data_IF_229477596679
#
_entry.id   IF_229477596679
#
_cell.length_a   1.000
_cell.length_b   1.000
_cell.length_c   1.000
_cell.angle_alpha   90.00
_cell.angle_beta   90.00
_cell.angle_gamma   90.00
#
_symmetry.space_group_name_H-M   'P 1'
#
loop_
_entity.id
_entity.type
_entity.pdbx_description
1 polymer ?
#
# COMPACT_ATOMS: atom_id res chain seq x y z
N UNK A 1 23.77 12.69 -0.06
CA UNK A 1 25.10 12.10 -1.17
C UNK A 1 25.30 11.11 -1.75
N UNK A 2 25.42 10.26 -0.30
CA UNK A 2 25.60 8.36 -0.55
C UNK A 2 24.25 7.84 -0.47
N UNK A 3 23.45 7.99 -0.06
CA UNK A 3 21.85 7.60 0.03
C UNK A 3 21.71 8.29 -1.31
N UNK A 4 21.34 8.95 -1.94
CA UNK A 4 21.21 9.15 -3.45
C UNK A 4 22.07 8.35 -4.41
N UNK A 5 23.12 7.74 -4.08
CA UNK A 5 24.17 7.22 -4.94
C UNK A 5 23.36 5.86 -4.48
N UNK A 6 23.32 5.62 -2.99
CA UNK A 6 22.30 3.91 -2.93
C UNK A 6 21.55 3.35 -4.01
N UNK A 7 20.71 4.86 -4.01
CA UNK A 7 18.82 4.69 -4.32
C UNK A 7 19.30 4.84 -6.19
N UNK A 8 19.91 5.21 -6.66
CA UNK A 8 20.11 5.50 -8.04
C UNK A 8 20.75 3.61 -8.29
N UNK A 9 21.70 2.99 -7.55
CA UNK A 9 22.51 1.85 -7.79
C UNK A 9 21.29 1.06 -7.65
N UNK A 10 20.00 0.45 -6.59
CA UNK A 10 18.76 0.14 -6.47
C UNK A 10 18.17 0.11 -7.72
N UNK A 11 18.03 1.25 -8.29
CA UNK A 11 16.91 1.75 -9.00
C UNK A 11 17.46 0.97 -10.64
N UNK A 12 18.35 1.33 -10.72
CA UNK A 12 19.36 0.57 -11.92
C UNK A 12 19.45 -0.81 -12.17
N UNK A 13 19.30 -1.62 -10.98
CA UNK A 13 19.53 -3.25 -10.51
C UNK A 13 18.52 -3.80 -10.31
N UNK A 14 16.88 -2.82 -10.33
CA UNK A 14 15.94 -3.46 -10.71
C UNK A 14 15.79 -3.17 -12.06
N UNK A 15 16.09 -2.24 -13.08
CA UNK A 15 15.84 -2.49 -14.32
C UNK A 15 16.60 -3.25 -15.07
N UNK A 16 17.60 -3.41 -14.27
CA UNK A 16 18.54 -4.69 -15.05
C UNK A 16 17.65 -6.19 -14.81
N UNK A 17 17.27 -5.81 -13.72
CA UNK A 17 16.11 -7.33 -13.20
C UNK A 17 15.08 -7.15 -13.83
N UNK A 18 14.72 -6.24 -15.30
CA UNK A 18 12.93 -6.49 -15.59
C UNK A 18 12.05 -5.76 -14.53
N UNK A 19 12.33 -4.90 -13.43
CA UNK A 19 11.59 -3.98 -12.59
C UNK A 19 11.56 -2.71 -12.96
N UNK A 20 10.34 -2.27 -13.76
CA UNK A 20 10.35 -1.22 -13.79
C UNK A 20 10.91 -0.07 -12.38
N UNK A 21 11.46 0.74 -12.34
CA UNK A 21 12.07 1.34 -11.28
C UNK A 21 12.79 2.66 -11.51
N UNK A 22 12.39 3.59 -10.49
CA UNK A 22 12.97 5.26 -10.91
C UNK A 22 13.41 5.21 -9.41
N UNK A 23 14.34 6.15 -9.21
CA UNK A 23 14.62 7.13 -7.98
C UNK A 23 14.65 8.55 -7.79
N UNK A 24 13.53 8.22 -6.88
CA UNK A 24 13.38 10.14 -6.42
C UNK A 24 13.81 10.35 -5.37
N UNK A 25 14.11 12.06 -5.46
CA UNK A 25 14.56 12.40 -4.51
C UNK A 25 13.07 12.92 -3.54
N UNK A 26 13.20 12.05 -2.15
CA UNK A 26 11.77 12.52 -1.56
C UNK A 26 11.60 13.57 -0.79
N UNK A 27 12.56 14.87 -0.97
CA UNK A 27 12.41 16.29 -0.62
C UNK A 27 11.68 16.84 -1.44
N UNK A 28 11.43 16.62 -2.71
CA UNK A 28 10.73 16.29 -4.12
C UNK A 28 9.17 16.16 -4.22
N UNK A 29 8.94 15.26 -3.26
CA UNK A 29 8.09 13.72 -3.04
C UNK A 29 6.83 14.12 -2.19
N UNK A 30 5.46 14.20 -2.71
CA UNK A 30 4.16 14.66 -2.02
C UNK A 30 3.91 13.11 -1.31
N UNK A 31 4.15 13.22 0.02
CA UNK A 31 3.37 12.06 0.86
C UNK A 31 2.39 11.54 0.54
N UNK A 32 1.05 12.15 -0.29
CA UNK A 32 -0.21 12.31 -0.60
C UNK A 32 -0.26 11.02 -1.66
N UNK A 33 0.82 11.61 -2.50
CA UNK A 33 0.99 10.61 -3.91
C UNK A 33 1.26 8.90 -3.57
N UNK A 34 1.89 8.77 -1.99
CA UNK A 34 1.69 7.38 -1.77
C UNK A 34 0.62 6.46 -2.20
N UNK A 35 -0.62 6.85 -1.77
CA UNK A 35 -1.78 6.00 -1.75
C UNK A 35 -1.56 5.19 -3.29
N UNK A 36 -1.28 6.29 -4.22
CA UNK A 36 -1.21 5.42 -5.68
C UNK A 36 0.18 4.90 -5.90
N UNK A 37 1.14 4.50 -4.88
CA UNK A 37 2.44 3.62 -5.31
C UNK A 37 1.97 2.26 -4.87
N UNK A 38 2.06 1.53 -5.71
CA UNK A 38 1.90 -0.26 -5.42
C UNK A 38 2.99 -0.40 -4.83
N UNK A 39 4.41 0.16 -5.16
CA UNK A 39 5.51 -0.51 -4.52
C UNK A 39 6.87 0.50 -4.43
N UNK A 40 7.63 0.75 -3.34
CA UNK A 40 8.28 1.58 -2.92
C UNK A 40 9.52 1.11 -1.91
N UNK A 41 10.42 1.64 -2.40
CA UNK A 41 12.06 1.32 -1.73
C UNK A 41 12.52 2.43 -1.36
N UNK A 42 12.71 2.58 0.45
CA UNK A 42 13.03 4.25 0.67
C UNK A 42 14.95 3.56 1.61
N UNK A 43 15.30 4.63 0.98
CA UNK A 43 17.07 4.76 1.31
C UNK A 43 17.25 5.95 2.34
N UNK A 44 17.42 5.84 3.83
CA UNK A 44 17.02 6.42 4.86
C UNK A 44 18.16 6.67 5.80
N UNK A 45 19.04 8.41 5.26
CA UNK A 45 20.23 8.38 6.41
C UNK A 45 19.81 8.91 7.51
N UNK A 46 20.34 8.67 8.66
CA UNK A 46 19.91 9.15 9.65
C UNK A 46 21.23 9.91 10.35
N UNK A 47 21.05 11.27 10.77
CA UNK A 47 22.53 12.48 11.31
C UNK A 47 22.30 12.11 13.02
N UNK A 48 23.67 12.44 13.32
CA UNK A 48 23.93 12.22 14.35
C UNK A 48 22.71 12.10 15.69
N UNK A 49 21.91 13.64 15.78
CA UNK A 49 20.92 13.36 16.29
C UNK A 49 19.67 12.53 16.46
N UNK A 50 19.36 11.84 15.28
CA UNK A 50 18.74 10.51 15.31
C UNK A 50 17.51 11.62 14.26
N UNK A 51 18.09 12.37 13.59
CA UNK A 51 17.42 13.65 12.70
C UNK A 51 17.33 12.82 11.53
N UNK A 52 16.64 13.46 10.77
CA UNK A 52 16.59 13.18 8.58
C UNK A 52 17.36 14.54 8.57
N UNK A 53 18.45 14.22 7.44
CA UNK A 53 18.77 15.53 6.20
C UNK A 53 17.44 16.51 6.10
N UNK A 54 17.79 18.09 6.74
CA UNK A 54 17.29 18.86 6.25
C UNK A 54 16.14 18.95 5.07
N UNK A 55 16.45 18.20 3.65
CA UNK A 55 15.68 18.19 2.54
C UNK A 55 14.73 17.51 2.36
N UNK A 56 14.71 16.33 3.62
CA UNK A 56 13.24 15.82 3.32
C UNK A 56 12.52 15.00 5.22
N UNK A 57 13.30 16.09 5.84
CA UNK A 57 12.96 16.07 6.91
C UNK A 57 11.37 16.91 7.66
N UNK A 58 10.56 17.61 6.77
CA UNK A 58 9.38 17.48 6.65
C UNK A 58 8.21 16.91 5.93
N UNK A 59 9.07 15.94 4.85
CA UNK A 59 7.99 14.56 4.10
C UNK A 59 8.01 13.54 5.57
N UNK A 60 8.96 13.39 5.97
CA UNK A 60 8.79 12.53 7.37
C UNK A 60 8.13 12.87 8.45
N UNK A 61 7.92 14.07 8.93
CA UNK A 61 7.29 14.79 9.62
C UNK A 61 6.00 14.42 9.19
N UNK A 62 5.50 14.89 8.23
CA UNK A 62 4.01 14.92 7.57
C UNK A 62 3.72 13.28 7.47
N UNK A 63 4.27 12.27 7.33
CA UNK A 63 4.07 11.43 6.81
C UNK A 63 3.77 10.46 8.68
N UNK A 64 4.06 11.15 9.66
CA UNK A 64 4.65 10.80 11.24
C UNK A 64 3.04 11.71 11.50
N UNK A 65 2.59 12.55 11.22
CA UNK A 65 1.48 13.17 11.60
C UNK A 65 0.00 12.77 10.77
N UNK A 66 0.44 11.93 9.71
CA UNK A 66 -0.49 11.72 8.86
C UNK A 66 -0.64 10.26 9.59
N UNK A 67 -0.01 9.30 10.42
CA UNK A 67 0.16 8.24 10.82
C UNK A 67 -0.55 8.29 12.28
N UNK A 68 -0.36 9.70 13.09
CA UNK A 68 -1.11 9.67 14.31
C UNK A 68 -2.58 10.25 14.32
N UNK A 69 -2.86 10.50 13.41
CA UNK A 69 -4.22 12.15 12.52
C UNK A 69 -5.70 10.70 12.93
N UNK A 70 -6.48 10.95 13.86
CA UNK A 70 -7.51 10.13 14.02
C UNK A 70 -8.66 10.26 12.53
N UNK A 71 -8.22 10.94 11.83
CA UNK A 71 -9.42 11.51 10.51
C UNK A 71 -8.76 10.74 9.78
N UNK A 72 -6.96 10.49 9.45
CA UNK A 72 -6.66 9.34 8.59
C UNK A 72 -7.01 8.01 9.02
N UNK A 73 -7.31 7.66 7.62
CA UNK A 73 -7.61 5.76 7.28
C UNK A 73 -6.25 5.27 7.79
N UNK A 74 -6.41 4.43 9.22
CA UNK A 74 -5.13 3.38 9.58
C UNK A 74 -4.98 2.46 7.95
N UNK A 75 -5.50 2.31 7.04
CA UNK A 75 -5.50 1.37 5.81
C UNK A 75 -5.60 2.36 4.63
N UNK A 76 -5.17 3.78 4.83
CA UNK A 76 -4.86 4.81 3.50
C UNK A 76 -3.75 4.16 2.73
N UNK A 77 -2.73 3.36 3.63
CA UNK A 77 -1.74 2.73 2.46
C UNK A 77 -1.21 1.37 2.25
N UNK A 78 -2.70 1.09 2.64
CA UNK A 78 -2.83 -0.55 2.52
C UNK A 78 -2.15 -1.62 0.90
N UNK A 79 -2.70 -0.52 -0.20
CA UNK A 79 -2.25 -1.12 -1.84
C UNK A 79 -0.44 -0.72 -1.20
N UNK A 80 -0.02 -0.12 -0.56
CA UNK A 80 1.60 0.00 -0.40
C UNK A 80 2.46 -1.03 0.08
N UNK A 81 3.22 -1.50 -0.98
CA UNK A 81 3.66 -2.47 -0.74
C UNK A 81 5.52 -2.05 -0.51
N UNK A 82 6.21 -2.16 0.25
CA UNK A 82 7.40 -1.41 0.78
C UNK A 82 8.65 -2.09 1.29
N UNK A 83 9.80 -1.36 1.64
CA UNK A 83 10.62 -1.82 2.56
C UNK A 83 11.80 -0.38 2.63
N UNK A 84 12.50 -0.45 3.55
CA UNK A 84 13.56 0.52 3.95
C UNK A 84 14.74 0.08 4.50
N UNK A 85 15.71 0.74 3.46
CA UNK A 85 17.30 0.61 3.85
C UNK A 85 17.72 1.92 4.41
N UNK A 86 17.96 1.59 5.95
CA UNK A 86 18.42 2.58 6.62
C UNK A 86 19.69 3.37 6.99
N UNK A 87 20.34 4.22 6.56
CA UNK A 87 21.98 4.69 6.57
C UNK A 87 22.27 5.46 7.89
N UNK A 88 22.50 4.36 9.07
CA UNK A 88 23.24 5.02 9.98
C UNK A 88 24.61 4.46 11.21
N UNK A 89 24.93 4.61 11.95
CA UNK A 89 26.05 4.53 12.42
C UNK A 89 26.16 3.89 14.26
N UNK A 90 26.24 2.06 14.68
CA UNK A 90 26.17 2.06 15.64
C UNK A 90 26.83 2.66 16.83
N UNK A 91 27.97 3.79 16.54
CA UNK A 91 28.70 4.11 17.18
C UNK A 91 27.63 5.55 18.00
N UNK A 92 26.99 5.81 17.31
CA UNK A 92 26.15 6.85 18.20
C UNK A 92 25.21 5.99 18.91
N UNK A 93 24.35 6.65 20.21
CA UNK A 93 23.36 5.98 20.84
C UNK A 93 22.67 5.34 20.22
N UNK A 94 22.00 4.23 20.75
CA UNK A 94 21.13 2.91 20.53
C UNK A 94 19.86 3.86 20.15
N UNK A 95 19.19 5.01 20.96
CA UNK A 95 17.80 5.73 20.24
C UNK A 95 18.47 6.67 18.92
N UNK A 96 19.35 6.69 18.66
CA UNK A 96 19.57 7.43 17.21
C UNK A 96 20.20 6.45 16.23
N UNK A 97 20.78 5.63 16.19
CA UNK A 97 21.19 4.16 15.04
C UNK A 97 20.04 4.23 14.33
N UNK A 98 19.89 4.35 13.12
CA UNK A 98 18.96 4.03 12.14
C UNK A 98 17.32 5.08 12.69
N UNK A 99 17.18 5.59 13.46
CA UNK A 99 16.43 6.36 13.61
C UNK A 99 15.27 7.10 12.42
N UNK A 100 15.58 7.42 11.93
CA UNK A 100 14.98 7.85 10.62
C UNK A 100 13.98 6.65 10.02
N UNK A 101 14.63 5.81 10.10
CA UNK A 101 14.58 4.99 8.73
C UNK A 101 13.61 3.81 9.64
N UNK A 102 13.44 3.75 11.28
CA UNK A 102 13.25 3.02 12.45
C UNK A 102 11.24 4.14 12.54
N UNK A 103 11.19 5.46 12.70
CA UNK A 103 10.01 6.13 12.38
C UNK A 103 9.51 6.00 11.37
N UNK A 104 10.20 6.42 9.52
CA UNK A 104 9.10 6.21 8.88
C UNK A 104 8.82 4.40 8.58
N UNK A 105 9.27 3.61 9.29
CA UNK A 105 8.73 2.54 9.18
C UNK A 105 7.73 1.65 10.27
N UNK A 106 7.65 2.47 11.23
CA UNK A 106 6.59 2.82 11.85
C UNK A 106 4.83 3.75 11.11
N UNK A 107 5.08 4.80 11.04
CA UNK A 107 4.34 5.18 10.32
C UNK A 107 3.83 4.51 9.34
N UNK A 108 4.37 4.11 8.04
CA UNK A 108 3.73 3.35 6.66
C UNK A 108 3.00 2.37 7.40
N UNK A 109 3.76 1.61 8.26
CA UNK A 109 2.95 0.29 8.96
C UNK A 109 1.82 0.85 9.93
N UNK A 110 1.66 1.64 10.42
CA UNK A 110 0.19 1.94 11.11
C UNK A 110 -0.52 2.90 10.02
N UNK A 111 -0.18 3.40 9.14
CA UNK A 111 -1.23 3.43 7.63
C UNK A 111 -1.57 2.64 6.71
N UNK A 112 -1.32 1.28 7.27
CA UNK A 112 -1.38 -0.27 6.56
C UNK A 112 -0.47 -0.58 5.70
N UNK A 113 0.42 0.02 5.28
CA UNK A 113 1.65 -0.57 4.39
C UNK A 113 2.70 -1.80 4.67
N UNK A 114 2.50 -2.72 3.75
CA UNK A 114 2.86 -4.32 4.01
C UNK A 114 4.46 -3.77 3.48
N UNK A 115 5.26 -4.65 4.48
CA UNK A 115 6.54 -4.74 3.91
C UNK A 115 6.61 -5.78 3.07
N UNK A 116 7.27 -6.12 2.03
CA UNK A 116 8.11 -6.80 1.36
C UNK A 116 8.94 -7.38 1.62
N UNK A 117 10.16 -7.07 2.23
CA UNK A 117 11.20 -7.34 3.15
C UNK A 117 11.34 -6.49 4.56
N UNK A 118 12.30 -7.15 5.34
CA UNK A 118 11.78 -6.28 6.85
C UNK A 118 13.10 -5.18 6.45
N UNK A 119 13.23 -4.17 7.29
CA UNK A 119 14.00 -3.30 7.31
C UNK A 119 14.89 -3.37 7.15
N UNK A 120 16.33 -2.66 7.07
CA UNK A 120 17.80 -3.16 6.78
C UNK A 120 18.58 -1.93 7.83
N UNK A 121 18.56 -2.21 9.11
CA UNK A 121 19.01 -1.14 10.02
C UNK A 121 20.66 -1.05 9.50
N UNK A 122 20.87 -0.39 8.32
CA UNK A 122 22.40 -0.55 7.71
C UNK A 122 23.65 0.62 8.60
N UNK A 123 24.73 -0.57 8.46
CA UNK A 123 25.63 0.19 10.22
C UNK A 123 27.38 0.57 9.12
N UNK A 124 27.22 1.94 9.50
CA UNK A 124 28.48 2.10 8.81
C UNK A 124 29.75 1.85 9.47
N UNK A 125 29.72 1.66 10.85
CA UNK A 125 30.91 0.69 11.11
C UNK A 125 31.69 0.66 10.34
N UNK A 126 33.22 0.06 10.35
CA UNK A 126 34.12 -0.10 9.98
C UNK A 126 33.83 -0.29 8.16
N UNK A 127 33.24 0.56 7.86
CA UNK A 127 32.67 0.89 6.70
C UNK A 127 31.99 -0.50 5.70
N UNK A 128 31.05 -1.12 6.29
CA UNK A 128 30.63 -2.25 5.82
C UNK A 128 29.07 -2.24 5.40
N UNK A 129 28.75 -0.62 5.30
CA UNK A 129 27.60 -0.40 4.99
C UNK A 129 27.61 -1.06 3.51
N UNK A 130 28.26 -1.01 2.36
CA UNK A 130 27.84 -1.18 0.84
C UNK A 130 27.54 -2.36 1.05
N UNK A 131 28.10 -3.66 2.03
CA UNK A 131 27.84 -4.72 1.41
C UNK A 131 26.47 -5.21 2.06
N UNK A 132 26.19 -4.76 3.18
CA UNK A 132 24.45 -4.96 4.16
C UNK A 132 24.11 -4.27 2.86
N UNK A 133 24.29 -3.19 1.95
CA UNK A 133 23.63 -3.02 0.88
C UNK A 133 23.20 -3.40 -0.24
N UNK A 134 24.02 -4.45 -0.53
CA UNK A 134 23.97 -5.21 -1.54
C UNK A 134 23.40 -6.47 -1.11
N UNK A 135 23.55 -7.27 0.09
CA UNK A 135 22.51 -8.10 1.08
C UNK A 135 21.14 -7.57 0.78
N UNK A 136 21.15 -6.84 1.34
CA UNK A 136 19.60 -6.21 1.25
C UNK A 136 19.09 -5.74 -0.32
N UNK A 137 19.93 -5.41 -1.06
CA UNK A 137 19.60 -5.11 -2.33
C UNK A 137 19.14 -7.39 -2.92
N UNK A 138 19.87 -8.18 -2.80
CA UNK A 138 19.50 -9.51 -3.09
C UNK A 138 18.82 -9.87 -2.97
N UNK A 139 17.60 -9.39 -1.80
CA UNK A 139 16.19 -9.62 -0.92
C UNK A 139 15.28 -8.90 -1.62
N UNK A 140 15.56 -7.65 -1.52
CA UNK A 140 14.47 -6.63 -1.54
C UNK A 140 14.26 -7.33 -4.17
N UNK A 141 15.39 -7.32 -4.62
CA UNK A 141 14.56 -7.45 -6.38
C UNK A 141 14.00 -8.24 -6.64
N UNK A 142 13.90 -9.73 -6.38
CA UNK A 142 12.89 -10.72 -6.26
C UNK A 142 11.75 -10.27 -5.38
N UNK A 143 11.49 -9.75 -4.63
CA UNK A 143 10.39 -9.96 -3.76
C UNK A 143 9.58 -8.88 -4.43
N UNK A 144 10.30 -7.78 -5.12
CA UNK A 144 9.73 -6.18 -6.02
C UNK A 144 9.07 -6.93 -7.28
N UNK A 145 9.97 -7.59 -8.23
CA UNK A 145 9.60 -7.90 -8.88
C UNK A 145 8.34 -8.86 -8.64
N UNK A 146 7.92 -9.93 -7.66
CA UNK A 146 6.80 -10.53 -6.99
C UNK A 146 5.40 -9.58 -7.36
N UNK A 147 5.64 -8.94 -6.62
CA UNK A 147 4.74 -7.22 -6.21
C UNK A 147 4.26 -7.15 -7.54
N UNK A 148 5.12 -6.71 -8.83
CA UNK A 148 5.23 -6.07 -9.81
C UNK A 148 3.96 -7.19 -11.01
N UNK A 149 4.29 -8.35 -10.84
CA UNK A 149 3.67 -9.24 -11.59
C UNK A 149 2.14 -9.26 -11.14
N UNK A 150 2.15 -9.47 -9.60
CA UNK A 150 0.63 -9.74 -8.56
C UNK A 150 0.00 -8.24 -9.54
N UNK A 151 0.84 -7.12 -8.86
CA UNK A 151 0.01 -5.67 -9.56
C UNK A 151 -0.24 -5.73 -11.24
N UNK A 152 0.39 -6.28 -12.12
CA UNK A 152 -0.35 -6.39 -13.71
C UNK A 152 -1.31 -7.31 -13.53
N UNK A 153 -1.05 -8.98 -12.84
CA UNK A 153 -2.08 -9.52 -13.16
C UNK A 153 -3.70 -9.50 -12.20
N UNK A 154 -3.59 -8.21 -11.38
CA UNK A 154 -4.96 -7.81 -10.94
C UNK A 154 -5.53 -6.55 -11.47
N UNK A 155 -4.91 -6.35 -12.92
CA UNK A 155 -5.79 -5.29 -14.03
C UNK A 155 -5.88 -6.05 -15.00
N UNK A 156 -5.24 -7.08 -14.97
CA UNK A 156 -5.92 -8.11 -15.83
C UNK A 156 -7.53 -8.72 -16.03
N UNK A 157 -7.87 -8.83 -14.94
CA UNK A 157 -8.69 -9.78 -14.19
C UNK A 157 -10.16 -8.60 -13.86
N UNK A 158 -9.61 -7.43 -14.14
CA UNK A 158 -10.36 -6.53 -13.93
C UNK A 158 -11.27 -5.88 -15.55
N UNK A 159 -11.20 -6.44 -16.21
CA UNK A 159 -10.96 -5.81 -17.88
C UNK A 159 -12.53 -6.86 -18.59
N UNK A 160 -13.53 -7.52 -18.38
CA UNK A 160 -14.78 -8.57 -18.32
C UNK A 160 -15.45 -8.17 -17.54
N UNK A 161 -15.81 -6.86 -17.60
CA UNK A 161 -17.46 -6.85 -17.12
C UNK A 161 -18.27 -5.39 -17.98
N UNK A 162 -18.37 -5.57 -19.15
CA UNK A 162 -19.35 -4.99 -20.00
C UNK A 162 -19.88 -5.41 -21.52
N UNK A 163 -20.94 -6.55 -21.30
CA UNK A 163 -21.92 -7.07 -22.28
C UNK A 163 -22.45 -7.97 -21.45
N UNK A 164 -23.82 -7.86 -21.92
CA UNK A 164 -24.96 -7.23 -22.63
C UNK A 164 -26.03 -7.34 -22.18
N UNK A 165 -26.56 -5.83 -22.38
CA UNK A 165 -27.61 -5.34 -21.90
C UNK A 165 -28.44 -5.59 -23.43
N UNK A 166 -29.47 -7.01 -22.91
CA UNK A 166 -30.18 -7.55 -23.87
C UNK A 166 -31.38 -6.80 -23.63
N UNK A 167 -31.47 -5.69 -24.57
CA UNK A 167 -32.65 -4.59 -25.18
C UNK A 167 -33.79 -5.40 -25.92
N UNK A 168 -34.65 -6.13 -24.72
CA UNK A 168 -35.83 -6.51 -25.74
C UNK A 168 -36.89 -5.45 -25.17
N UNK A 169 -36.80 -5.21 -26.38
CA UNK A 169 -38.45 -4.32 -26.81
C UNK A 169 -39.64 -5.54 -26.93
N UNK A 170 -40.51 -5.30 -25.99
CA UNK A 170 -41.71 -6.21 -26.14
C UNK A 170 -42.57 -5.14 -25.91
N UNK A 171 -43.39 -4.30 -27.42
CA UNK A 171 -44.70 -3.75 -27.20
C UNK A 171 -45.83 -4.31 -27.27
N UNK A 172 -46.43 -4.17 -26.04
CA UNK A 172 -48.08 -4.69 -25.58
C UNK A 172 -49.07 -4.12 -26.30
N UNK A 173 -49.75 -4.04 -27.01
CA UNK A 173 -51.30 -3.43 -27.57
C UNK A 173 -51.93 -3.16 -26.47
N UNK A 174 -53.20 -2.50 -26.96
CA UNK A 174 -54.07 -2.31 -26.16
C UNK A 174 -55.06 -2.74 -26.35
N UNK A 175 -56.17 -3.76 -25.70
CA UNK A 175 -57.60 -4.56 -25.40
C UNK A 175 -58.12 -3.88 -24.53
N UNK A 176 -59.30 -3.36 -24.45
CA UNK A 176 -59.86 -3.30 -23.51
C UNK A 176 -61.72 -4.19 -23.60
N UNK A 177 -62.02 -4.37 -22.09
CA UNK A 177 -62.98 -5.37 -21.88
C UNK A 177 -63.43 -5.49 -20.92
N UNK A 178 -64.47 -4.61 -20.08
CA UNK A 178 -65.30 -5.38 -19.08
C UNK A 178 -65.29 -6.72 -18.32
N UNK A 179 -65.39 -6.26 -16.77
CA UNK A 179 -66.57 -7.04 -16.25
C UNK A 179 -65.67 -8.15 -14.84
N UNK A 180 -66.23 -7.47 -13.74
CA UNK A 180 -66.27 -8.24 -12.29
C UNK A 180 -65.66 -8.03 -11.01
N UNK A 181 -66.97 -7.67 -9.93
CA UNK A 181 -66.72 -7.27 -8.49
C UNK A 181 -65.64 -7.98 -7.82
N UNK A 182 -64.95 -7.52 -6.92
CA UNK A 182 -63.97 -8.01 -5.91
C UNK A 182 -64.70 -9.08 -4.85
N UNK A 183 -64.36 -10.47 -4.29
CA UNK A 183 -64.27 -11.02 -3.59
C UNK A 183 -63.84 -10.84 -2.28
N UNK A 184 -63.68 -10.25 -1.37
CA UNK A 184 -63.20 -10.62 -0.29
C UNK A 184 -63.02 -11.68 0.24
N UNK A 185 -61.53 -12.19 1.13
CA UNK A 185 -61.58 -13.69 1.21
C UNK A 185 -60.39 -13.20 2.92
N UNK A 186 -61.34 -13.41 4.07
CA UNK A 186 -61.37 -13.04 5.22
C UNK A 186 -60.17 -13.87 6.00
N UNK A 187 -59.43 -12.39 6.43
CA UNK A 187 -58.40 -13.22 7.69
C UNK A 187 -58.96 -13.66 8.88
N UNK A 188 -58.94 -14.87 9.29
CA UNK A 188 -59.78 -15.43 10.36
C UNK A 188 -59.64 -16.78 10.54
N UNK A 189 -58.96 -17.88 10.29
CA UNK A 189 -58.89 -18.84 10.77
C UNK A 189 -57.87 -19.34 10.87
N UNK A 190 -56.75 -20.07 12.15
CA UNK A 190 -55.89 -21.25 12.26
C UNK A 190 -54.55 -20.51 12.82
N UNK A 191 -54.98 -20.31 13.94
CA UNK A 191 -54.03 -20.52 14.81
C UNK A 191 -54.15 -21.51 16.12
N UNK A 192 -53.54 -22.42 16.35
CA UNK A 192 -53.12 -23.21 17.59
C UNK A 192 -54.03 -24.49 17.70
N UNK A 193 -53.35 -25.61 17.71
CA UNK A 193 -52.93 -26.51 19.04
C UNK A 193 -52.26 -28.12 18.70
N UNK A 194 -51.43 -28.28 19.44
CA UNK A 194 -51.34 -29.20 20.57
C UNK A 194 -49.95 -30.45 19.95
N UNK A 195 -49.03 -30.13 21.01
CA UNK A 195 -48.11 -31.19 21.11
C UNK A 195 -48.38 -32.91 21.36
N UNK A 196 -47.37 -33.23 20.62
CA UNK A 196 -47.03 -34.64 21.69
C UNK A 196 -46.02 -35.47 20.94
N UNK A 197 -44.46 -35.26 21.06
CA UNK A 197 -43.63 -36.24 21.43
C UNK A 197 -42.14 -36.21 21.52
#
# INVERSE_FOLDING_TARGET
GRSRKLAHRLAESARQSGVAAEAIDLAAYDVDQLIDVACAAFVLPTYAEGSAPEGYAAVLEQLQQNASDFRVSKASLASLRYTIFGLGNSEYPPLHFNAVARRADRALRTMGAVRVVRRCDGDDIDNLLEEQFDSWVRKVLPAMRAQQRRFEATQEEGGEEGGEEADSDEEADDGDGSGGAPALVDLEDLGSAMHRR
#
